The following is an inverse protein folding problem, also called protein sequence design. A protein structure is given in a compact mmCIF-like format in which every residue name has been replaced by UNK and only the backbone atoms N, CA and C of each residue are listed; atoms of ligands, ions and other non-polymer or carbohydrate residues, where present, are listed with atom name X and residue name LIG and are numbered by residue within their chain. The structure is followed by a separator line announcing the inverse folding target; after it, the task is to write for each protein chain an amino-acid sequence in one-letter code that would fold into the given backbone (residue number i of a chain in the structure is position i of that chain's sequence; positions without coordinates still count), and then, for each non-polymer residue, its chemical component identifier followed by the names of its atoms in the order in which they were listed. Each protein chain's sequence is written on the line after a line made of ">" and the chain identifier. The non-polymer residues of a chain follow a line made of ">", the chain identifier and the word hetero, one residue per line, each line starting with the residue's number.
data_IF_233126626545
#
_entry.id   IF_233126626545
#
_cell.length_a   1.000
_cell.length_b   1.000
_cell.length_c   1.000
_cell.angle_alpha   90.00
_cell.angle_beta   90.00
_cell.angle_gamma   90.00
#
_symmetry.space_group_name_H-M   'P 1'
#
loop_
_entity.id
_entity.type
_entity.pdbx_description
1 polymer ?
#
# COMPACT_ATOMS: atom_id res chain seq x y z
N UNK A 1 37.71 -41.80 37.56
CA UNK A 1 38.09 -41.45 36.43
C UNK A 1 36.52 -41.69 35.57
N UNK A 2 35.94 -40.68 35.66
CA UNK A 2 33.91 -41.00 35.37
C UNK A 2 34.20 -40.37 34.31
N UNK A 3 34.42 -40.54 32.74
CA UNK A 3 34.06 -40.06 31.65
C UNK A 3 32.88 -39.81 31.19
N UNK A 4 32.72 -38.13 31.32
CA UNK A 4 31.10 -37.53 31.36
C UNK A 4 31.04 -37.79 29.73
N UNK A 5 29.67 -38.80 29.36
CA UNK A 5 29.49 -39.01 27.99
C UNK A 5 27.87 -37.66 27.43
N UNK A 6 29.02 -37.17 27.04
CA UNK A 6 28.16 -35.56 25.81
C UNK A 6 27.16 -36.57 25.12
N UNK A 7 25.69 -35.43 25.46
CA UNK A 7 24.87 -36.35 25.01
C UNK A 7 24.42 -35.40 23.82
N UNK A 8 24.78 -36.40 22.75
CA UNK A 8 24.85 -35.29 20.96
C UNK A 8 23.37 -34.56 20.65
N UNK A 9 23.30 -33.22 20.98
CA UNK A 9 21.93 -32.89 20.52
C UNK A 9 22.12 -32.80 18.97
N UNK A 10 20.88 -33.97 18.66
CA UNK A 10 20.74 -33.90 16.84
C UNK A 10 19.81 -32.81 16.44
N UNK A 11 20.64 -31.43 15.76
CA UNK A 11 19.52 -30.60 15.20
C UNK A 11 19.18 -31.34 14.21
N UNK A 12 17.92 -30.52 13.67
CA UNK A 12 16.89 -31.26 12.42
C UNK A 12 17.76 -30.68 10.86
N UNK A 13 17.98 -31.46 10.34
CA UNK A 13 18.44 -30.83 8.86
C UNK A 13 18.03 -29.60 8.29
N UNK A 14 19.28 -28.58 8.08
CA UNK A 14 18.41 -26.93 8.22
C UNK A 14 17.63 -27.72 6.50
N UNK A 15 16.41 -26.68 6.64
CA UNK A 15 15.81 -26.94 5.47
C UNK A 15 16.35 -26.05 4.31
N UNK A 16 16.74 -26.01 3.37
CA UNK A 16 17.73 -25.80 1.75
C UNK A 16 16.51 -24.75 1.66
N UNK A 17 16.78 -23.43 1.88
CA UNK A 17 15.72 -22.27 1.46
C UNK A 17 15.29 -22.54 0.05
N UNK A 18 14.50 -22.68 -0.33
CA UNK A 18 14.05 -22.71 -1.98
C UNK A 18 14.56 -21.63 -2.07
N UNK A 19 14.84 -21.64 -3.59
CA UNK A 19 14.99 -20.40 -4.45
C UNK A 19 14.12 -19.62 -4.31
N UNK A 20 14.13 -18.67 -3.28
CA UNK A 20 13.30 -17.10 -3.41
C UNK A 20 12.28 -17.30 -4.83
N UNK A 21 11.08 -17.30 -4.82
CA UNK A 21 10.73 -17.37 -6.07
C UNK A 21 11.14 -16.20 -6.63
N UNK A 22 11.64 -16.28 -7.90
CA UNK A 22 12.27 -15.38 -8.55
C UNK A 22 10.61 -14.84 -9.41
N UNK A 23 9.84 -14.85 -9.60
CA UNK A 23 8.90 -14.29 -9.59
C UNK A 23 9.56 -12.89 -8.80
N UNK A 24 9.33 -11.77 -8.94
CA UNK A 24 9.77 -10.38 -9.11
C UNK A 24 7.95 -10.28 -9.40
N UNK A 25 7.37 -10.46 -8.42
CA UNK A 25 5.79 -10.47 -8.47
C UNK A 25 6.04 -9.30 -8.12
N UNK A 26 5.43 -8.33 -9.08
CA UNK A 26 4.94 -6.80 -8.85
C UNK A 26 4.81 -6.53 -7.79
N UNK A 27 5.62 -5.63 -7.32
CA UNK A 27 4.79 -5.46 -5.86
C UNK A 27 3.77 -4.13 -5.41
N UNK A 28 2.85 -4.46 -5.10
CA UNK A 28 1.74 -3.62 -4.98
C UNK A 28 2.27 -2.21 -4.94
N UNK A 29 2.02 -1.65 -5.49
CA UNK A 29 2.21 0.30 -5.03
C UNK A 29 0.73 0.63 -4.41
N UNK A 30 1.60 1.78 -3.41
CA UNK A 30 0.00 2.14 -3.13
C UNK A 30 0.59 3.92 -3.14
N UNK A 31 -0.39 4.80 -3.51
CA UNK A 31 -0.93 6.19 -3.46
C UNK A 31 -1.27 6.37 -2.50
N UNK A 32 -0.93 7.35 -1.32
CA UNK A 32 -1.37 7.84 0.00
C UNK A 32 -1.12 9.34 -0.38
N UNK A 33 -2.78 10.05 -0.08
CA UNK A 33 -3.36 10.77 0.14
C UNK A 33 -3.60 12.03 1.42
N UNK A 34 -2.91 12.70 1.67
CA UNK A 34 -3.26 13.43 3.01
C UNK A 34 -3.89 14.47 2.35
N UNK A 35 -5.29 14.74 3.15
CA UNK A 35 -6.02 15.63 2.67
C UNK A 35 -6.13 16.43 3.83
N UNK A 36 -5.20 17.33 4.46
CA UNK A 36 -5.70 18.32 5.71
C UNK A 36 -6.63 19.13 6.09
N UNK A 37 -7.50 19.56 4.72
CA UNK A 37 -8.90 20.33 5.00
C UNK A 37 -9.87 20.24 4.15
N UNK A 38 -10.77 19.77 4.15
CA UNK A 38 -12.06 19.99 3.27
C UNK A 38 -13.03 20.94 3.64
N UNK A 39 -12.34 22.20 2.70
CA UNK A 39 -13.25 23.16 2.59
C UNK A 39 -14.73 23.39 1.98
N UNK A 40 -14.98 22.20 0.99
CA UNK A 40 -15.88 22.47 0.61
C UNK A 40 -16.42 21.19 -0.11
N UNK A 41 -17.57 20.38 0.81
CA UNK A 41 -17.02 18.82 0.37
C UNK A 41 -18.15 18.31 -0.77
N UNK A 42 -18.82 19.37 -1.83
CA UNK A 42 -19.40 18.94 -2.79
C UNK A 42 -18.13 19.13 -4.27
N UNK A 43 -17.48 20.36 -4.23
CA UNK A 43 -15.97 20.10 -4.89
C UNK A 43 -15.27 18.86 -4.44
N UNK A 44 -14.95 18.28 -3.35
CA UNK A 44 -14.47 16.77 -3.48
C UNK A 44 -15.06 15.97 -3.83
N UNK A 45 -16.55 15.90 -3.47
CA UNK A 45 -17.50 15.09 -4.46
C UNK A 45 -17.54 15.08 -6.15
N UNK A 46 -17.00 16.16 -6.40
CA UNK A 46 -17.00 15.89 -8.06
C UNK A 46 -15.95 15.76 -8.20
N UNK A 47 -14.98 16.15 -7.85
CA UNK A 47 -13.38 15.54 -7.90
C UNK A 47 -13.49 14.01 -7.71
N UNK A 48 -13.83 13.70 -6.70
CA UNK A 48 -13.66 12.32 -6.57
C UNK A 48 -14.17 11.29 -7.77
N UNK A 49 -15.37 11.79 -8.13
CA UNK A 49 -16.43 11.31 -8.95
C UNK A 49 -15.32 11.12 -10.44
N UNK A 50 -14.11 12.17 -10.67
CA UNK A 50 -13.84 12.36 -11.96
C UNK A 50 -12.43 11.14 -11.36
N UNK A 51 -11.99 11.20 -10.31
CA UNK A 51 -10.67 10.30 -10.07
C UNK A 51 -11.22 8.71 -10.17
N UNK A 52 -12.28 8.56 -9.76
CA UNK A 52 -12.59 6.91 -9.71
C UNK A 52 -12.46 6.32 -10.60
N UNK A 53 -12.86 7.23 -12.01
CA UNK A 53 -13.08 6.95 -13.43
C UNK A 53 -11.68 6.61 -13.86
N UNK A 54 -10.45 7.34 -13.80
CA UNK A 54 -9.18 7.18 -14.05
C UNK A 54 -9.10 6.30 -12.80
N UNK A 55 -8.70 6.32 -11.84
CA UNK A 55 -7.97 5.28 -11.21
C UNK A 55 -8.71 3.62 -11.62
N UNK A 56 -9.96 3.29 -11.70
CA UNK A 56 -10.55 2.09 -12.28
C UNK A 56 -10.13 2.17 -13.82
N UNK A 57 -10.19 2.99 -14.60
CA UNK A 57 -8.94 2.75 -15.73
C UNK A 57 -7.49 2.81 -16.06
N UNK A 58 -7.17 2.57 -15.26
CA UNK A 58 -5.35 2.62 -14.79
C UNK A 58 -5.29 1.09 -14.12
N UNK A 59 -6.65 0.36 -13.33
CA UNK A 59 -6.57 -0.96 -12.36
C UNK A 59 -6.17 -0.66 -11.20
N UNK A 60 -6.00 0.75 -10.49
CA UNK A 60 -6.15 0.98 -8.86
C UNK A 60 -7.04 0.47 -8.15
N UNK A 61 -7.13 0.34 -6.84
CA UNK A 61 -8.20 0.05 -6.12
C UNK A 61 -8.62 0.84 -5.26
N UNK A 62 -9.38 1.28 -4.76
CA UNK A 62 -9.25 2.32 -3.18
C UNK A 62 -9.25 1.06 -2.26
N UNK A 63 -8.32 1.45 -1.06
CA UNK A 63 -8.19 0.55 0.29
C UNK A 63 -9.01 1.62 1.32
N UNK A 64 -8.69 2.67 0.84
CA UNK A 64 -9.25 3.71 1.86
C UNK A 64 -9.67 5.15 1.44
N UNK A 65 -10.80 6.08 1.70
CA UNK A 65 -11.56 7.05 1.06
C UNK A 65 -11.95 7.66 2.32
N UNK A 66 -11.34 8.33 2.83
CA UNK A 66 -11.52 9.15 4.05
C UNK A 66 -11.96 7.93 4.87
N UNK A 67 -13.08 8.49 6.16
CA UNK A 67 -13.27 7.92 7.19
C UNK A 67 -13.10 8.31 8.49
N UNK A 68 -13.47 7.50 9.83
CA UNK A 68 -13.11 7.49 10.50
C UNK A 68 -11.43 6.93 11.25
N UNK A 69 -10.67 8.09 11.27
CA UNK A 69 -9.41 7.38 11.46
C UNK A 69 -8.96 7.34 13.09
N UNK A 70 -9.04 6.06 13.92
CA UNK A 70 -8.38 5.77 15.44
C UNK A 70 -6.68 6.01 15.67
N UNK A 71 -6.52 7.18 15.84
CA UNK A 71 -4.82 7.13 16.72
C UNK A 71 -4.63 6.14 17.38
N UNK A 72 -3.85 5.36 16.94
CA UNK A 72 -3.22 4.23 17.40
C UNK A 72 -2.26 4.42 18.50
N UNK A 73 -0.91 5.21 17.42
CA UNK A 73 0.47 5.74 17.88
C UNK A 73 0.63 6.50 17.02
N UNK A 74 1.31 7.45 17.69
CA UNK A 74 2.26 9.09 17.46
C UNK A 74 0.73 10.47 17.53
N UNK A 75 1.40 11.42 16.92
CA UNK A 75 0.01 12.61 17.00
C UNK A 75 -0.12 12.78 15.33
N UNK A 76 -0.40 12.26 14.70
CA UNK A 76 -0.70 12.77 13.50
C UNK A 76 -2.08 12.13 12.96
N UNK A 77 -3.18 12.41 13.09
CA UNK A 77 -4.69 12.61 12.19
C UNK A 77 -5.00 13.16 11.24
N UNK A 78 -4.99 12.25 10.05
CA UNK A 78 -5.25 12.92 8.61
C UNK A 78 -6.80 13.27 8.54
N UNK A 79 -7.20 14.11 8.67
CA UNK A 79 -8.90 14.43 8.41
C UNK A 79 -9.21 13.63 7.54
N UNK A 80 -9.08 13.34 6.12
CA UNK A 80 -9.50 12.75 5.00
C UNK A 80 -8.30 12.14 4.42
N UNK A 81 -7.91 10.67 4.97
CA UNK A 81 -6.37 10.13 4.43
C UNK A 81 -7.21 9.37 2.99
N UNK A 82 -6.35 8.76 1.85
CA UNK A 82 -6.78 8.47 0.58
C UNK A 82 -5.83 7.38 0.36
N UNK A 83 -6.10 6.14 0.00
CA UNK A 83 -5.37 5.53 -0.29
C UNK A 83 -5.76 4.55 -1.05
N UNK A 84 -5.14 4.47 -2.60
CA UNK A 84 -4.74 3.47 -3.83
C UNK A 84 -3.89 2.62 -4.15
N UNK A 85 -4.54 1.35 -4.39
CA UNK A 85 -3.36 0.61 -4.57
C UNK A 85 -3.20 0.25 -5.80
N UNK A 86 -1.98 0.00 -6.30
CA UNK A 86 -2.14 -0.54 -8.18
C UNK A 86 -1.14 -1.67 -8.00
N UNK A 87 -1.16 -2.08 -8.98
CA UNK A 87 -0.29 -3.65 -9.00
C UNK A 87 0.91 -3.09 -9.38
N UNK A 88 1.75 -2.42 -9.83
CA UNK A 88 3.34 -2.05 -9.55
C UNK A 88 3.04 -0.36 -9.59
N UNK A 89 4.10 0.38 -9.32
CA UNK A 89 4.36 1.25 -9.27
C UNK A 89 4.72 2.62 -11.40
N UNK A 90 4.91 1.80 -11.91
CA UNK A 90 4.64 2.30 -13.38
C UNK A 90 2.69 1.96 -13.85
N UNK A 91 2.00 1.49 -12.93
CA UNK A 91 0.61 1.79 -12.68
C UNK A 91 0.45 3.14 -12.32
N UNK A 92 1.08 3.22 -11.05
CA UNK A 92 0.52 4.68 -10.51
C UNK A 92 1.23 5.43 -10.93
N UNK A 93 2.64 5.89 -11.62
CA UNK A 93 3.22 6.55 -12.42
C UNK A 93 2.13 7.30 -13.69
N UNK A 94 1.73 6.09 -14.19
CA UNK A 94 1.07 6.30 -15.59
C UNK A 94 -0.18 7.19 -15.33
N UNK A 95 -1.28 6.90 -13.77
CA UNK A 95 -2.20 7.25 -13.67
C UNK A 95 -2.04 8.53 -13.14
N UNK A 96 -1.04 8.97 -11.80
CA UNK A 96 -0.77 10.05 -11.65
C UNK A 96 -0.06 10.89 -12.74
N UNK A 97 0.71 11.01 -13.69
CA UNK A 97 1.23 11.66 -14.87
C UNK A 97 -0.30 11.82 -15.79
N UNK A 98 -1.28 10.92 -15.91
CA UNK A 98 -2.51 11.44 -16.88
C UNK A 98 -2.79 12.31 -17.11
N UNK A 99 -3.09 12.99 -18.79
CA UNK A 99 -3.64 14.21 -18.88
C UNK A 99 -4.87 14.34 -18.66
N UNK A 100 -5.66 12.74 -17.85
CA UNK A 100 -6.89 13.13 -17.66
C UNK A 100 -7.07 12.85 -15.75
N UNK A 101 -5.66 12.59 -15.11
CA UNK A 101 -5.44 13.50 -13.91
C UNK A 101 -4.82 14.61 -13.58
N UNK A 102 -3.78 15.15 -14.20
CA UNK A 102 -3.63 16.27 -14.29
C UNK A 102 -4.84 17.10 -13.91
N UNK A 103 -6.09 17.77 -14.62
CA UNK A 103 -6.93 18.95 -14.38
C UNK A 103 -7.33 18.84 -13.06
N UNK A 104 -6.98 17.41 -12.12
CA UNK A 104 -7.89 17.47 -11.12
C UNK A 104 -7.16 17.73 -10.18
N UNK A 105 -5.62 17.73 -10.50
CA UNK A 105 -4.56 17.95 -9.06
C UNK A 105 -4.63 19.12 -8.51
#
# INVERSE_FOLDING_TARGET
>A
MAKSTMRRTVYPPRIPWSPCDQRRSAMSTYCFFDVREITDQAKVEQYLAGVFATVEQYGGRYLVLGGKSDLVEGDWQPVYPVIVEFADGEHARRWYSSPEYEPLK
#
